data_IF_996863349488
#
_entry.id   IF_996863349488
#
_cell.length_a   1.000
_cell.length_b   1.000
_cell.length_c   1.000
_cell.angle_alpha   90.00
_cell.angle_beta   90.00
_cell.angle_gamma   90.00
#
_symmetry.space_group_name_H-M   'P 1'
#
loop_
_entity.id
_entity.type
_entity.pdbx_description
1 polymer ?
#
# COMPACT_ATOMS: atom_id res chain seq x y z
N UNK A 1 23.60 12.25 23.16
CA UNK A 1 21.96 12.44 22.77
C UNK A 1 21.90 13.31 22.40
N UNK A 2 20.99 13.20 20.96
CA UNK A 2 21.11 14.28 19.91
C UNK A 2 19.55 15.35 19.91
N UNK A 3 18.86 15.07 21.11
CA UNK A 3 17.78 15.95 20.91
C UNK A 3 16.64 15.71 19.92
N UNK A 4 16.47 14.25 19.14
CA UNK A 4 15.45 14.20 17.79
C UNK A 4 14.32 13.52 18.48
N UNK A 5 14.40 12.97 19.46
CA UNK A 5 13.45 11.96 19.87
C UNK A 5 11.67 12.44 19.75
N UNK A 6 11.77 14.13 19.57
CA UNK A 6 10.38 14.67 19.44
C UNK A 6 9.91 14.40 18.15
N UNK A 7 11.00 14.67 17.16
CA UNK A 7 10.76 14.43 15.58
C UNK A 7 10.81 13.27 15.41
N UNK A 8 11.24 12.22 15.76
CA UNK A 8 11.15 11.01 15.61
C UNK A 8 9.67 10.26 16.03
N UNK A 9 9.10 11.02 17.50
CA UNK A 9 7.87 10.54 17.69
C UNK A 9 6.73 11.09 16.59
N UNK A 10 6.83 12.68 16.48
CA UNK A 10 5.87 13.14 15.48
C UNK A 10 5.96 12.36 14.09
N UNK A 11 7.28 12.20 13.63
CA UNK A 11 7.25 11.21 12.40
C UNK A 11 6.78 10.23 12.41
N UNK A 12 6.96 9.06 12.96
CA UNK A 12 6.30 7.81 13.70
C UNK A 12 4.80 8.08 13.57
N UNK A 13 3.94 9.08 14.22
CA UNK A 13 2.43 9.48 14.55
C UNK A 13 1.96 9.87 13.08
N UNK A 14 2.40 10.91 12.39
CA UNK A 14 2.04 11.01 10.75
C UNK A 14 2.30 9.70 9.67
N UNK A 15 3.40 9.00 10.05
CA UNK A 15 3.29 7.43 9.32
C UNK A 15 2.17 6.55 9.66
N UNK A 16 2.03 6.28 10.88
CA UNK A 16 0.69 5.70 11.31
C UNK A 16 -0.38 6.59 11.12
N UNK A 17 -0.73 7.55 10.72
CA UNK A 17 -2.33 7.95 10.10
C UNK A 17 -2.14 8.01 8.80
N UNK A 18 -1.29 8.09 7.95
CA UNK A 18 -1.35 7.65 6.71
C UNK A 18 -1.43 6.17 6.62
N UNK A 19 -0.92 5.31 7.59
CA UNK A 19 -1.04 3.91 7.11
C UNK A 19 -2.80 3.59 7.61
N UNK A 20 -2.99 4.27 8.58
CA UNK A 20 -4.69 3.80 9.06
C UNK A 20 -5.72 4.62 7.80
N UNK A 21 -5.58 5.61 7.30
CA UNK A 21 -6.18 6.50 6.08
C UNK A 21 -6.07 5.15 4.81
N UNK A 22 -5.29 4.78 4.57
CA UNK A 22 -5.32 3.17 3.93
C UNK A 22 -6.12 2.27 3.90
N UNK A 23 -5.97 1.69 5.40
CA UNK A 23 -6.79 1.18 5.76
C UNK A 23 -8.26 0.43 5.55
N UNK A 24 -8.72 2.25 5.59
CA UNK A 24 -10.05 2.63 5.57
C UNK A 24 -10.67 2.29 4.28
N UNK A 25 -9.69 2.55 3.28
CA UNK A 25 -9.86 2.75 1.82
C UNK A 25 -9.73 1.63 1.19
N UNK A 26 -8.78 0.20 1.64
CA UNK A 26 -8.40 -0.92 1.44
C UNK A 26 -9.74 -1.42 2.15
N UNK A 27 -10.15 -1.49 3.17
CA UNK A 27 -11.44 -2.53 3.62
C UNK A 27 -12.49 -1.73 3.18
N UNK A 28 -13.32 -0.37 2.55
CA UNK A 28 -14.00 -0.21 1.75
C UNK A 28 -14.24 -0.73 0.43
N UNK A 29 -13.13 -1.65 -0.23
CA UNK A 29 -13.32 -1.99 -1.42
C UNK A 29 -14.42 -3.01 -1.31
N UNK A 30 -15.29 -2.89 -2.99
CA UNK A 30 -15.60 -4.02 -3.46
C UNK A 30 -15.16 -5.51 -3.33
N UNK A 31 -15.05 -6.06 -3.02
CA UNK A 31 -14.11 -7.75 -3.05
C UNK A 31 -15.58 -8.71 -4.16
N UNK A 32 -16.83 -8.46 -4.85
CA UNK A 32 -17.76 -9.51 -5.19
C UNK A 32 -17.88 -8.54 -6.26
N UNK A 33 -18.41 -9.11 -7.12
CA UNK A 33 -19.12 -8.61 -8.25
C UNK A 33 -21.02 -8.50 -7.97
N UNK A 34 -21.81 -7.37 -8.78
CA UNK A 34 -23.00 -8.01 -8.85
C UNK A 34 -23.39 -9.20 -9.51
N UNK A 35 -22.57 -9.02 -10.29
CA UNK A 35 -23.16 -10.77 -11.24
C UNK A 35 -21.91 -11.36 -11.66
N UNK A 36 -22.46 -12.40 -10.88
CA UNK A 36 -21.60 -13.53 -10.90
C UNK A 36 -20.46 -14.33 -12.40
N UNK A 37 -21.18 -14.04 -13.21
CA UNK A 37 -19.57 -14.15 -14.68
C UNK A 37 -18.92 -12.98 -14.41
N UNK A 38 -19.16 -12.08 -14.18
CA UNK A 38 -17.54 -11.49 -13.35
C UNK A 38 -16.75 -12.07 -12.83
N UNK A 39 -17.25 -12.92 -11.79
CA UNK A 39 -16.56 -13.52 -10.53
C UNK A 39 -15.31 -13.81 -11.22
N UNK A 40 -14.44 -14.36 -12.38
CA UNK A 40 -13.69 -14.53 -12.86
C UNK A 40 -12.24 -13.57 -13.74
N UNK A 41 -13.33 -12.83 -13.78
CA UNK A 41 -12.67 -11.58 -14.57
C UNK A 41 -11.56 -10.77 -14.00
N UNK A 42 -10.37 -10.39 -14.71
CA UNK A 42 -9.50 -10.33 -14.04
C UNK A 42 -9.37 -8.65 -12.85
N UNK A 43 -10.25 -7.82 -13.10
CA UNK A 43 -10.47 -6.62 -12.39
C UNK A 43 -10.82 -7.45 -10.92
N UNK A 44 -11.96 -8.12 -11.30
CA UNK A 44 -12.66 -8.62 -9.75
C UNK A 44 -11.54 -9.33 -9.06
N UNK A 45 -10.60 -10.30 -9.72
CA UNK A 45 -9.66 -11.26 -9.20
C UNK A 45 -8.75 -10.71 -8.39
N UNK A 46 -8.14 -9.51 -9.37
CA UNK A 46 -6.89 -8.44 -8.51
C UNK A 46 -7.81 -7.29 -7.24
N UNK A 47 -9.20 -7.33 -7.52
CA UNK A 47 -9.73 -6.56 -5.85
C UNK A 47 -9.98 -7.39 -4.72
N UNK A 48 -10.26 -9.15 -4.58
CA UNK A 48 -9.78 -9.95 -3.89
C UNK A 48 -8.95 -10.15 -3.60
N UNK A 49 -7.41 -10.12 -4.01
CA UNK A 49 -6.39 -10.00 -3.99
C UNK A 49 -5.72 -9.20 -2.77
N UNK A 50 -5.98 -7.77 -3.68
CA UNK A 50 -6.26 -6.55 -2.64
C UNK A 50 -6.69 -6.55 -1.35
N UNK A 51 -7.70 -7.23 -0.98
CA UNK A 51 -8.83 -7.64 -0.02
C UNK A 51 -7.70 -8.24 1.00
N UNK A 52 -7.42 -9.94 0.36
CA UNK A 52 -6.80 -10.62 0.94
C UNK A 52 -4.74 -10.27 1.26
N UNK A 53 -4.65 -9.22 0.73
CA UNK A 53 -3.20 -8.35 0.56
C UNK A 53 -3.56 -7.48 2.21
N UNK A 54 -4.46 -6.86 1.93
CA UNK A 54 -4.73 -5.44 2.93
C UNK A 54 -5.00 -6.57 4.47
N UNK A 55 -5.91 -7.84 4.35
CA UNK A 55 -5.67 -7.82 5.50
C UNK A 55 -4.25 -8.75 6.33
N UNK A 56 -4.00 -9.37 5.06
CA UNK A 56 -2.67 -9.91 5.47
C UNK A 56 -1.35 -8.84 6.52
N UNK A 57 -1.71 -7.56 5.35
CA UNK A 57 -0.64 -6.27 6.47
C UNK A 57 -0.90 -5.95 7.43
N UNK A 58 -2.62 -5.99 7.87
CA UNK A 58 -3.16 -5.76 9.38
C UNK A 58 -2.80 -6.87 10.37
N UNK A 59 -2.65 -8.10 9.51
CA UNK A 59 -2.52 -9.22 10.70
C UNK A 59 -1.16 -9.37 10.84
N UNK A 60 -0.14 -9.34 9.73
CA UNK A 60 1.61 -9.34 10.17
C UNK A 60 1.69 -8.54 11.31
N UNK A 61 2.15 -9.37 12.32
CA UNK A 61 3.28 -9.12 13.82
C UNK A 61 4.30 -7.65 13.85
N UNK A 62 4.39 -7.06 14.49
CA UNK A 62 5.40 -5.96 14.61
C UNK A 62 6.66 -6.56 15.11
N UNK A 63 7.89 -6.42 14.40
CA UNK A 63 8.87 -6.91 15.29
C UNK A 63 9.21 -5.61 16.11
N UNK A 64 9.06 -6.39 17.59
CA UNK A 64 9.42 -6.35 18.69
C UNK A 64 10.84 -6.19 19.49
N UNK A 65 11.51 -6.49 18.48
CA UNK A 65 12.98 -6.97 18.84
C UNK A 65 13.85 -5.35 18.57
N UNK A 66 14.02 -4.78 19.80
CA UNK A 66 14.97 -3.94 20.21
C UNK A 66 16.00 -4.12 20.70
N UNK A 67 17.26 -3.60 19.94
CA UNK A 67 18.74 -3.52 20.74
C UNK A 67 18.73 -3.06 21.75
N UNK A 68 19.30 -3.34 22.74
CA UNK A 68 19.65 -2.33 23.63
C UNK A 68 21.21 -1.49 23.87
N UNK A 69 20.95 -0.21 23.40
CA UNK A 69 21.81 0.46 23.09
C UNK A 69 22.88 0.94 24.50
N UNK A 70 24.41 1.35 24.30
CA UNK A 70 25.06 1.89 25.30
C UNK A 70 24.32 3.24 25.06
N UNK A 71 24.03 4.14 26.77
CA UNK A 71 23.61 5.43 26.65
C UNK A 71 22.39 5.97 27.18
N UNK A 72 21.93 5.04 28.02
CA UNK A 72 20.44 4.95 29.19
C UNK A 72 19.50 4.98 28.12
N UNK A 73 17.98 5.46 28.69
CA UNK A 73 17.25 5.71 28.36
C UNK A 73 16.84 6.69 26.89
N UNK A 74 16.83 7.87 26.88
CA UNK A 74 17.23 8.23 25.93
C UNK A 74 18.11 7.95 24.58
N UNK A 75 19.04 7.16 24.62
CA UNK A 75 18.97 5.97 23.36
C UNK A 75 18.46 4.88 23.22
N UNK A 76 17.85 4.64 23.85
CA UNK A 76 16.87 3.22 24.25
C UNK A 76 15.30 3.65 23.48
N UNK A 77 15.07 5.24 23.99
CA UNK A 77 13.75 5.41 23.18
C UNK A 77 14.16 5.56 21.40
N UNK A 78 15.47 6.61 21.22
CA UNK A 78 15.79 6.64 19.69
C UNK A 78 15.69 5.23 19.13
N UNK A 79 16.43 4.26 19.69
CA UNK A 79 16.14 2.75 19.14
C UNK A 79 14.81 2.39 19.21
N UNK A 80 13.92 2.25 20.34
CA UNK A 80 12.66 1.59 20.06
C UNK A 80 11.90 2.54 18.75
N UNK A 81 11.77 3.67 18.67
CA UNK A 81 10.87 4.97 18.02
C UNK A 81 12.09 4.48 16.32
N UNK A 82 12.86 4.18 16.42
CA UNK A 82 13.54 4.11 14.46
C UNK A 82 13.06 2.48 14.02
N UNK A 83 12.92 1.38 15.17
CA UNK A 83 11.88 0.32 14.82
C UNK A 83 10.76 0.70 14.31
N UNK A 84 10.19 1.10 15.60
CA UNK A 84 8.40 1.66 15.22
C UNK A 84 8.38 2.35 14.07
N UNK A 85 8.71 3.35 13.67
CA UNK A 85 9.39 4.24 12.36
C UNK A 85 9.34 2.73 10.92
N UNK A 86 10.07 2.15 11.23
CA UNK A 86 10.49 0.89 10.43
C UNK A 86 9.56 -0.08 9.77
N UNK A 87 8.67 0.03 11.03
CA UNK A 87 7.41 -0.92 10.94
C UNK A 87 6.20 -0.14 10.14
N UNK A 88 6.19 1.30 10.94
CA UNK A 88 4.95 1.38 10.45
C UNK A 88 5.43 2.28 8.78
N UNK A 89 6.57 2.51 8.30
CA UNK A 89 7.00 3.09 6.87
C UNK A 89 6.61 1.82 6.08
N UNK A 90 6.89 0.49 6.55
CA UNK A 90 6.86 -0.56 5.55
C UNK A 90 5.37 -0.94 5.03
N UNK A 91 4.60 -0.82 6.42
CA UNK A 91 2.91 -1.02 6.22
C UNK A 91 2.08 0.23 5.69
N UNK A 92 2.91 0.97 5.80
CA UNK A 92 2.00 2.70 5.14
C UNK A 92 2.74 1.91 3.24
N UNK A 93 4.02 1.42 2.81
CA UNK A 93 4.58 1.43 1.55
C UNK A 93 3.92 -0.02 1.35
N UNK A 94 3.37 -0.99 1.95
CA UNK A 94 2.86 -1.96 1.42
C UNK A 94 1.08 -1.47 1.15
N UNK A 95 0.58 -0.87 2.34
CA UNK A 95 -0.66 -0.11 2.18
C UNK A 95 -1.10 0.75 0.76
N UNK A 96 0.08 1.41 0.79
CA UNK A 96 -0.59 2.08 -0.67
C UNK A 96 -0.36 1.19 -1.94
N UNK A 97 0.66 0.36 -2.04
CA UNK A 97 0.72 -0.60 -2.91
C UNK A 97 -0.29 -1.45 -3.62
N UNK A 98 -1.32 -1.53 -2.45
CA UNK A 98 -2.55 -2.32 -2.06
C UNK A 98 -3.58 -1.43 -3.13
N UNK A 99 -3.52 -0.01 -2.29
CA UNK A 99 -4.42 0.67 -2.62
C UNK A 99 -4.07 0.87 -4.08
N UNK A 100 -3.23 1.34 -4.83
CA UNK A 100 -2.94 1.31 -5.97
C UNK A 100 -3.66 0.52 -7.32
N UNK A 101 -3.29 -0.92 -6.69
CA UNK A 101 -3.68 -2.21 -7.49
C UNK A 101 -4.97 -2.04 -7.26
N UNK A 102 -5.87 -1.96 -6.33
CA UNK A 102 -7.18 -1.35 -6.09
C UNK A 102 -7.66 -0.58 -7.08
N UNK A 103 -6.94 0.47 -7.13
CA UNK A 103 -7.67 1.54 -7.89
C UNK A 103 -7.67 1.26 -9.28
N UNK A 104 -6.61 0.72 -9.64
CA UNK A 104 -6.20 0.05 -10.63
C UNK A 104 -7.54 -0.90 -11.35
N UNK A 105 -8.12 -2.03 -10.23
CA UNK A 105 -9.28 -2.34 -10.68
C UNK A 105 -10.61 -2.28 -10.84
N UNK A 106 -10.32 -1.28 -9.40
CA UNK A 106 -12.16 -0.57 -9.65
C UNK A 106 -11.92 0.44 -10.94
N UNK A 107 -11.15 0.90 -11.88
CA UNK A 107 -11.21 1.99 -13.01
C UNK A 107 -11.79 0.94 -13.89
N UNK A 108 -10.89 -0.36 -13.74
CA UNK A 108 -10.80 -1.67 -14.99
C UNK A 108 -12.93 -2.39 -14.95
N UNK A 109 -13.47 -2.44 -13.87
CA UNK A 109 -14.69 -2.35 -13.55
C UNK A 109 -15.69 -1.14 -13.92
N UNK A 110 -15.19 0.28 -13.96
CA UNK A 110 -15.76 0.79 -14.44
C UNK A 110 -15.73 1.25 -15.75
N UNK A 111 -14.63 1.14 -16.37
CA UNK A 111 -14.66 0.96 -18.03
C UNK A 111 -15.35 -0.63 -18.47
N UNK A 112 -14.97 -1.33 -17.79
CA UNK A 112 -16.30 -2.57 -18.51
C UNK A 112 -17.63 -2.51 -18.44
N UNK A 113 -17.70 -1.94 -17.19
CA UNK A 113 -19.17 -1.59 -16.92
C UNK A 113 -19.93 -0.84 -18.05
N UNK A 114 -19.13 0.47 -18.50
CA UNK A 114 -19.32 1.09 -20.08
C UNK A 114 -18.97 0.80 -21.19
N UNK A 115 -18.07 -0.58 -21.56
CA UNK A 115 -18.67 -0.80 -22.31
C UNK A 115 -19.61 -1.87 -22.55
N UNK A 116 -20.21 -2.33 -21.66
CA UNK A 116 -21.24 -3.27 -20.97
C UNK A 116 -22.31 -2.84 -21.62
N UNK A 117 -22.65 -1.98 -20.79
CA UNK A 117 -23.66 -0.80 -20.22
C UNK A 117 -25.37 -1.65 -20.11
N UNK A 118 -24.73 -2.71 -18.83
CA UNK A 118 -25.85 -3.90 -18.57
C UNK A 118 -26.18 -5.21 -19.33
N UNK A 119 -25.12 -4.76 -20.44
CA UNK A 119 -25.51 -6.43 -21.20
C UNK A 119 -24.49 -7.34 -21.42
N UNK A 120 -23.69 -8.10 -22.41
CA UNK A 120 -22.87 -9.34 -21.64
C UNK A 120 -22.54 -8.90 -22.94
N UNK A 121 -20.93 -9.55 -22.55
CA UNK A 121 -19.82 -9.64 -23.83
C UNK A 121 -20.31 -10.42 -25.26
N UNK A 122 -19.90 -9.62 -25.90
CA UNK A 122 -20.02 -10.08 -27.10
C UNK A 122 -19.28 -9.62 -28.40
N UNK A 123 -19.39 -10.01 -29.52
CA UNK A 123 -18.75 -9.68 -31.00
C UNK A 123 -18.30 -8.31 -30.63
N UNK A 124 -19.33 -7.16 -30.97
CA UNK A 124 -19.19 -5.73 -30.66
C UNK A 124 -18.06 -5.40 -30.16
N UNK A 125 -18.57 -5.62 -28.84
CA UNK A 125 -17.81 -5.15 -27.55
C UNK A 125 -16.43 -5.91 -27.14
N UNK A 126 -15.88 -6.74 -27.88
CA UNK A 126 -14.99 -7.71 -27.26
C UNK A 126 -13.70 -6.90 -27.97
N UNK A 127 -13.62 -6.20 -28.53
CA UNK A 127 -12.18 -5.52 -29.19
C UNK A 127 -12.02 -4.57 -27.73
N UNK A 128 -13.12 -4.05 -27.36
CA UNK A 128 -12.97 -3.05 -26.16
C UNK A 128 -13.06 -3.25 -24.62
N UNK A 129 -13.28 -4.29 -24.62
CA UNK A 129 -13.29 -5.49 -23.88
C UNK A 129 -12.06 -5.85 -23.19
N UNK A 130 -11.15 -6.54 -24.22
CA UNK A 130 -9.60 -6.66 -24.49
C UNK A 130 -8.73 -5.53 -24.34
N UNK A 131 -8.81 -4.45 -24.66
CA UNK A 131 -8.53 -3.29 -24.01
C UNK A 131 -8.33 -2.73 -22.57
N UNK A 132 -9.49 -3.13 -22.19
CA UNK A 132 -10.04 -2.92 -20.66
C UNK A 132 -8.89 -3.59 -20.24
N UNK A 133 -8.27 -4.86 -20.34
CA UNK A 133 -7.54 -5.97 -19.72
C UNK A 133 -5.71 -5.59 -19.59
N UNK A 134 -5.68 -5.06 -21.41
CA UNK A 134 -4.41 -4.40 -21.44
C UNK A 134 -4.29 -3.27 -20.72
N UNK A 135 -5.23 -2.18 -20.32
CA UNK A 135 -5.19 -1.14 -19.67
C UNK A 135 -4.56 -1.45 -18.35
N UNK A 136 -5.58 -2.49 -17.65
CA UNK A 136 -5.35 -3.25 -16.32
C UNK A 136 -3.82 -3.60 -15.90
N UNK A 137 -3.45 -4.26 -16.68
CA UNK A 137 -2.21 -5.10 -16.89
C UNK A 137 -0.86 -4.32 -16.85
N UNK A 138 -1.56 -2.76 -17.88
CA UNK A 138 -0.49 -1.91 -17.56
C UNK A 138 0.01 -1.03 -16.58
N UNK A 139 -1.04 -0.65 -16.02
CA UNK A 139 -1.34 -0.26 -14.76
C UNK A 139 -0.81 -0.70 -13.54
N UNK A 140 -1.37 -2.03 -13.71
CA UNK A 140 -0.32 -2.54 -12.26
C UNK A 140 1.09 -3.41 -12.63
N UNK A 141 1.19 -3.02 -13.35
CA UNK A 141 2.84 -2.99 -14.24
C UNK A 141 3.58 -1.71 -13.76
N UNK A 142 3.00 -0.74 -13.93
CA UNK A 142 3.61 0.55 -13.21
C UNK A 142 3.92 0.73 -11.63
N UNK A 143 3.19 -0.52 -10.84
CA UNK A 143 3.11 -0.26 -9.76
C UNK A 143 4.45 -0.80 -9.03
N UNK A 144 5.37 -0.41 -9.08
CA UNK A 144 6.84 -0.63 -8.55
C UNK A 144 6.94 -0.07 -7.81
N UNK A 145 7.51 -0.61 -6.43
CA UNK A 145 8.24 -0.53 -5.19
C UNK A 145 9.07 0.58 -5.10
N UNK A 146 10.07 0.96 -6.26
CA UNK A 146 10.93 2.34 -6.68
C UNK A 146 9.85 3.28 -6.58
N UNK A 147 8.60 2.98 -7.29
CA UNK A 147 7.55 4.32 -7.89
C UNK A 147 7.22 5.04 -6.79
N UNK A 148 6.53 4.07 -5.64
CA UNK A 148 5.65 4.19 -4.64
C UNK A 148 6.66 4.58 -3.27
N UNK A 149 7.53 4.30 -3.34
CA UNK A 149 9.01 5.13 -2.51
C UNK A 149 9.22 6.18 -2.92
N UNK A 150 9.58 6.34 -4.18
CA UNK A 150 9.80 7.81 -4.51
C UNK A 150 8.31 9.00 -4.17
N UNK A 151 7.51 8.27 -4.59
CA UNK A 151 6.02 9.25 -4.57
C UNK A 151 5.89 9.60 -3.07
N UNK A 152 5.95 8.33 -2.25
CA UNK A 152 5.67 8.77 -0.59
C UNK A 152 6.93 9.53 -0.56
N UNK A 153 7.98 9.49 -0.64
CA UNK A 153 9.19 10.14 0.18
C UNK A 153 8.62 11.60 -0.40
N UNK A 154 8.22 11.71 -2.25
CA UNK A 154 8.22 13.38 -2.30
C UNK A 154 7.24 14.14 -2.14
N UNK A 155 5.96 13.63 -1.65
CA UNK A 155 4.63 13.63 -0.80
C UNK A 155 4.76 14.18 0.45
N UNK A 156 5.76 13.37 1.54
CA UNK A 156 6.29 13.82 2.72
C UNK A 156 7.15 14.98 2.52
N UNK A 157 8.20 15.20 1.57
CA UNK A 157 8.58 16.18 1.19
C UNK A 157 8.10 17.63 1.16
N UNK A 158 6.72 17.56 0.31
CA UNK A 158 6.25 18.25 0.01
C UNK A 158 5.40 18.94 0.91
N UNK A 159 4.69 18.30 2.31
CA UNK A 159 3.74 18.05 3.53
C UNK A 159 5.30 18.74 4.16
N UNK A 160 6.72 19.37 4.18
CA UNK A 160 7.51 19.81 5.19
C UNK A 160 7.67 18.51 6.34
N UNK A 161 7.33 17.80 6.04
CA UNK A 161 7.53 16.41 7.17
C UNK A 161 9.07 16.35 7.45
N UNK A 162 9.47 15.80 8.86
CA UNK A 162 10.63 15.05 9.17
C UNK A 162 11.51 13.95 8.38
N UNK A 163 11.93 14.03 7.17
CA UNK A 163 11.78 12.81 6.82
C UNK A 163 13.45 12.14 6.41
N UNK A 164 14.29 12.71 7.53
CA UNK A 164 15.50 12.88 7.38
C UNK A 164 16.22 11.46 7.81
N UNK A 165 15.61 10.96 8.92
CA UNK A 165 15.84 9.12 9.07
C UNK A 165 14.90 8.36 8.97
N UNK A 166 13.99 8.72 7.86
CA UNK A 166 13.12 7.89 6.84
C UNK A 166 13.70 6.56 6.69
N UNK A 167 13.21 5.39 6.99
CA UNK A 167 14.14 3.78 6.16
C UNK A 167 14.52 4.04 4.68
N UNK A 168 15.25 3.63 4.58
CA UNK A 168 15.62 2.83 2.88
C UNK A 168 14.57 1.92 2.66
N UNK A 169 14.60 2.26 1.08
CA UNK A 169 13.39 0.90 0.25
C UNK A 169 14.06 -0.19 0.54
N UNK A 170 15.48 -0.34 0.34
CA UNK A 170 15.85 -1.58 1.18
C UNK A 170 15.56 -2.26 2.27
N UNK A 171 15.42 -1.13 3.33
CA UNK A 171 15.05 -1.51 4.50
C UNK A 171 13.88 -2.11 5.01
N UNK A 172 12.89 -1.18 4.03
CA UNK A 172 11.39 -1.76 3.99
C UNK A 172 11.05 -3.23 3.15
N UNK A 173 11.62 -2.84 2.26
CA UNK A 173 11.96 -4.43 1.47
C UNK A 173 11.96 -5.76 1.75
N UNK A 174 13.02 -5.63 2.86
CA UNK A 174 13.37 -6.38 3.90
C UNK A 174 12.55 -6.46 5.23
N UNK A 175 11.81 -5.75 5.02
CA UNK A 175 10.99 -5.90 6.41
C UNK A 175 9.45 -6.87 6.25
N UNK A 176 9.38 -6.45 4.66
CA UNK A 176 7.89 -6.97 3.71
C UNK A 176 8.33 -8.12 3.47
N UNK A 177 9.84 -8.77 2.98
CA UNK A 177 10.14 -10.75 2.82
C UNK A 177 10.69 -11.15 4.09
N UNK A 178 10.51 -10.80 5.27
CA UNK A 178 10.57 -11.40 6.24
C UNK A 178 9.26 -11.86 7.09
N UNK A 179 8.36 -11.45 6.15
CA UNK A 179 6.72 -11.39 6.97
C UNK A 179 5.73 -11.80 5.44
N UNK A 180 6.20 -12.57 4.51
CA UNK A 180 5.49 -12.92 3.18
C UNK A 180 5.29 -14.45 4.13
#
# INVERSE_FOLDING_TARGET
>A
MDGLNEFRTMRVAEVLSDFRTLQYYIAAAPVEPEDTADYYTEGWAALRQCALDGQHILECGADTSVPTPPGGEQEQMKAELKQVLLDAYARRHEGQKIYLRQAAAQRWVEYRNQVLQGGVPNSSNQSQLRACDRQLRAELSAIADEVIYAELKASDEGMGRWTAEDPSLRSVLRWLRARR
#
